data_IF_718028023015
#
_entry.id   IF_718028023015
#
_cell.length_a   1.000
_cell.length_b   1.000
_cell.length_c   1.000
_cell.angle_alpha   90.00
_cell.angle_beta   90.00
_cell.angle_gamma   90.00
#
_symmetry.space_group_name_H-M   'P 1'
#
loop_
_entity.id
_entity.type
_entity.pdbx_description
1 polymer ?
#
# COMPACT_ATOMS: atom_id res chain seq x y z
N UNK A 1 71.00 -25.41 -28.13
CA UNK A 1 70.83 -24.14 -29.56
C UNK A 1 69.42 -24.48 -30.09
N UNK A 2 68.96 -23.13 -30.29
CA UNK A 2 67.29 -22.50 -31.03
C UNK A 2 66.59 -23.49 -31.42
N UNK A 3 65.55 -23.47 -31.65
CA UNK A 3 64.46 -22.27 -32.12
C UNK A 3 62.91 -22.68 -31.65
N UNK A 4 62.78 -21.77 -31.10
CA UNK A 4 61.82 -20.84 -31.87
C UNK A 4 60.78 -21.29 -32.46
N UNK A 5 59.44 -21.74 -32.16
CA UNK A 5 58.29 -21.61 -32.65
C UNK A 5 56.84 -20.29 -32.32
N UNK A 6 56.65 -19.99 -33.74
CA UNK A 6 56.19 -18.86 -33.95
C UNK A 6 54.82 -18.82 -32.67
N UNK A 7 54.76 -17.55 -32.30
CA UNK A 7 53.39 -16.75 -31.58
C UNK A 7 52.84 -16.39 -33.17
N UNK A 8 51.93 -16.69 -33.58
CA UNK A 8 50.82 -16.33 -34.15
C UNK A 8 49.83 -15.03 -33.58
N UNK A 9 49.72 -14.32 -34.11
CA UNK A 9 48.62 -13.01 -33.34
C UNK A 9 47.82 -13.26 -33.55
N UNK A 10 46.69 -13.72 -32.93
CA UNK A 10 44.87 -13.90 -33.02
C UNK A 10 44.41 -11.84 -32.77
N UNK A 11 44.31 -12.08 -34.16
CA UNK A 11 43.24 -10.41 -34.43
C UNK A 11 42.26 -10.22 -33.03
N UNK A 12 42.74 -9.42 -32.59
CA UNK A 12 41.53 -8.15 -31.66
C UNK A 12 40.68 -7.71 -32.21
N UNK A 13 39.44 -8.66 -32.15
CA UNK A 13 38.44 -8.33 -32.88
C UNK A 13 37.37 -7.40 -31.72
N UNK A 14 38.24 -6.17 -31.49
CA UNK A 14 36.82 -5.55 -30.51
C UNK A 14 35.51 -5.16 -31.05
N UNK A 15 34.88 -5.99 -30.37
CA UNK A 15 33.20 -6.34 -29.88
C UNK A 15 33.03 -4.72 -29.66
N UNK A 16 32.13 -3.90 -30.50
CA UNK A 16 31.91 -2.04 -30.01
C UNK A 16 31.10 -2.34 -28.56
N UNK A 17 31.40 -1.20 -27.59
CA UNK A 17 30.37 -1.28 -25.71
C UNK A 17 29.24 -0.62 -26.69
N UNK A 18 28.52 -0.58 -28.05
CA UNK A 18 27.35 -0.48 -28.58
C UNK A 18 26.26 -0.99 -28.00
N UNK A 19 26.79 -2.61 -28.87
CA UNK A 19 25.42 -3.35 -28.59
C UNK A 19 25.11 -4.41 -27.58
N UNK A 20 25.30 -3.99 -26.29
CA UNK A 20 25.68 -4.33 -25.18
C UNK A 20 24.71 -3.50 -24.47
N UNK A 21 24.77 -2.06 -24.93
CA UNK A 21 24.00 -1.23 -23.72
C UNK A 21 22.71 -1.30 -24.38
N UNK A 22 22.20 -1.51 -26.03
CA UNK A 22 21.11 -1.79 -26.67
C UNK A 22 20.15 -3.12 -26.03
N UNK A 23 21.16 -4.23 -26.13
CA UNK A 23 20.18 -5.15 -25.41
C UNK A 23 20.13 -5.20 -23.52
N UNK A 24 20.69 -4.45 -23.05
CA UNK A 24 20.17 -4.71 -21.78
C UNK A 24 19.07 -3.55 -21.62
N UNK A 25 19.15 -2.45 -22.19
CA UNK A 25 17.88 -0.93 -22.55
C UNK A 25 16.53 -2.27 -22.80
N UNK A 26 16.58 -2.81 -23.93
CA UNK A 26 15.14 -3.69 -24.12
C UNK A 26 14.68 -5.07 -23.04
N UNK A 27 16.31 -5.53 -22.01
CA UNK A 27 14.99 -6.22 -20.95
C UNK A 27 15.00 -5.24 -19.82
N UNK A 28 15.27 -4.30 -19.39
CA UNK A 28 14.74 -3.46 -18.82
C UNK A 28 13.41 -2.71 -18.83
N UNK A 29 13.04 -2.32 -19.80
CA UNK A 29 11.95 -1.45 -20.49
C UNK A 29 11.06 -2.72 -19.81
N UNK A 30 10.76 -4.11 -19.95
CA UNK A 30 9.67 -4.79 -19.91
C UNK A 30 9.80 -5.53 -18.91
N UNK A 31 10.04 -4.90 -17.89
CA UNK A 31 9.42 -5.21 -16.47
C UNK A 31 8.86 -3.97 -15.71
N UNK A 32 8.29 -3.12 -15.82
CA UNK A 32 7.71 -2.16 -15.76
C UNK A 32 5.98 -2.17 -16.46
N UNK A 33 5.38 -3.04 -16.42
CA UNK A 33 4.28 -3.32 -16.76
C UNK A 33 3.62 -4.24 -15.70
N UNK A 34 3.19 -3.71 -14.10
CA UNK A 34 1.91 -4.15 -13.77
C UNK A 34 0.24 -4.23 -14.58
N UNK A 35 0.42 -5.72 -14.59
CA UNK A 35 -1.03 -5.68 -15.90
C UNK A 35 -2.47 -5.26 -14.84
N UNK A 36 -2.58 -4.19 -15.45
CA UNK A 36 -4.01 -3.80 -15.48
C UNK A 36 -4.75 -4.26 -16.61
N UNK A 37 -5.18 -5.10 -16.14
CA UNK A 37 -6.48 -5.93 -17.09
C UNK A 37 -7.67 -5.71 -17.13
N UNK A 38 -7.92 -4.23 -17.67
CA UNK A 38 -9.19 -3.60 -17.70
C UNK A 38 -9.44 -3.97 -19.32
N UNK A 39 -10.45 -5.08 -19.07
CA UNK A 39 -11.21 -5.60 -20.42
C UNK A 39 -12.80 -4.98 -20.44
N UNK A 40 -12.45 -4.08 -21.11
CA UNK A 40 -14.04 -3.30 -21.94
C UNK A 40 -14.30 -4.26 -23.07
N UNK A 41 -15.19 -4.54 -23.06
CA UNK A 41 -16.14 -5.47 -23.78
C UNK A 41 -17.68 -4.67 -24.52
N UNK A 42 -17.17 -4.34 -25.33
CA UNK A 42 -18.27 -2.83 -26.34
C UNK A 42 -19.20 -4.53 -26.97
N UNK A 43 -20.92 -4.29 -26.03
CA UNK A 43 -21.30 -5.14 -26.97
C UNK A 43 -22.44 -4.20 -27.92
N UNK A 44 -22.23 -4.64 -29.06
CA UNK A 44 -22.56 -4.01 -30.23
C UNK A 44 -23.50 -4.83 -31.10
N UNK A 45 -24.40 -5.32 -30.83
CA UNK A 45 -25.06 -6.60 -30.95
C UNK A 45 -26.43 -5.70 -32.12
N UNK A 46 -26.35 -5.41 -32.55
CA UNK A 46 -27.38 -4.79 -33.36
C UNK A 46 -27.72 -5.83 -34.60
N UNK A 47 -29.06 -6.00 -34.69
CA UNK A 47 -30.25 -7.00 -35.00
C UNK A 47 -31.30 -7.97 -34.72
N UNK A 48 -32.72 -7.02 -35.03
CA UNK A 48 -33.40 -7.23 -36.31
C UNK A 48 -34.65 -6.72 -36.01
N UNK A 49 -35.83 -6.39 -36.75
CA UNK A 49 -36.99 -5.62 -36.48
C UNK A 49 -38.21 -6.47 -36.40
N UNK A 50 -39.17 -5.98 -36.04
CA UNK A 50 -40.29 -6.10 -35.99
C UNK A 50 -41.35 -4.89 -35.96
N UNK A 51 -42.21 -4.40 -36.96
CA UNK A 51 -43.50 -3.94 -37.24
C UNK A 51 -44.45 -4.02 -35.75
N UNK A 52 -45.27 -2.16 -35.61
CA UNK A 52 -46.18 -2.71 -35.07
C UNK A 52 -47.65 -2.97 -35.64
N UNK A 53 -48.05 -4.00 -35.20
CA UNK A 53 -49.31 -4.20 -35.20
C UNK A 53 -50.26 -4.39 -33.48
N UNK A 54 -50.85 -3.46 -33.41
CA UNK A 54 -51.66 -3.39 -32.37
C UNK A 54 -53.09 -4.78 -32.59
N UNK A 55 -53.13 -5.78 -31.78
CA UNK A 55 -54.57 -6.36 -30.88
C UNK A 55 -55.03 -6.71 -29.92
N UNK A 56 -55.90 -6.84 -29.38
CA UNK A 56 -56.31 -7.12 -27.91
C UNK A 56 -56.25 -8.08 -27.05
N UNK A 57 -56.49 -8.00 -26.06
CA UNK A 57 -56.97 -8.86 -24.55
C UNK A 57 -56.05 -9.61 -23.82
N UNK A 58 -56.24 -9.76 -22.65
CA UNK A 58 -57.46 -9.72 -21.49
C UNK A 58 -56.43 -8.84 -19.67
N UNK A 59 -57.04 -8.59 -19.05
CA UNK A 59 -56.60 -8.61 -17.98
C UNK A 59 -56.43 -9.73 -16.92
N UNK A 60 -55.12 -10.02 -16.85
CA UNK A 60 -54.83 -10.95 -15.42
C UNK A 60 -54.00 -10.72 -14.72
N UNK A 61 -55.32 -10.25 -13.58
CA UNK A 61 -54.98 -10.07 -12.22
C UNK A 61 -53.88 -10.97 -11.87
N UNK A 62 -52.07 -10.58 -11.57
CA UNK A 62 -51.34 -11.74 -11.04
C UNK A 62 -51.10 -10.49 -9.97
N UNK A 63 -50.95 -10.90 -8.44
CA UNK A 63 -50.62 -10.17 -7.12
C UNK A 63 -49.29 -10.55 -7.09
N UNK A 64 -48.19 -9.90 -7.28
CA UNK A 64 -46.98 -10.63 -7.73
C UNK A 64 -46.58 -9.43 -6.42
N UNK A 65 -46.93 -9.37 -5.18
CA UNK A 65 -46.02 -8.53 -3.82
C UNK A 65 -45.01 -8.68 -4.12
N UNK A 66 -44.09 -8.02 -4.64
CA UNK A 66 -42.72 -7.51 -4.83
C UNK A 66 -42.27 -6.97 -3.45
N UNK A 67 -42.05 -7.84 -2.36
CA UNK A 67 -41.38 -6.97 -1.19
C UNK A 67 -40.20 -6.72 -1.89
N UNK A 68 -39.17 -5.42 -1.78
CA UNK A 68 -37.54 -5.28 -2.18
C UNK A 68 -37.12 -6.41 -1.45
N UNK A 69 -36.25 -6.72 -2.52
CA UNK A 69 -34.82 -7.63 -2.13
C UNK A 69 -33.74 -7.04 -2.18
N UNK A 70 -33.69 -6.86 -0.76
CA UNK A 70 -32.38 -6.03 -0.17
C UNK A 70 -31.29 -7.11 -0.27
N UNK A 71 -30.05 -6.40 -1.11
CA UNK A 71 -28.56 -7.36 -1.49
C UNK A 71 -28.49 -8.17 -0.63
N UNK A 72 -28.63 -9.50 -0.21
CA UNK A 72 -27.76 -10.26 0.59
C UNK A 72 -26.60 -9.57 0.10
N UNK A 73 -25.31 -9.18 0.71
CA UNK A 73 -24.01 -9.60 0.64
C UNK A 73 -23.67 -10.97 0.39
N UNK A 74 -22.66 -11.45 -0.47
CA UNK A 74 -22.66 -12.89 -0.85
C UNK A 74 -21.69 -13.11 0.47
N UNK A 75 -22.19 -14.43 0.73
CA UNK A 75 -21.73 -15.26 1.85
C UNK A 75 -20.79 -15.71 1.55
N UNK A 76 -19.17 -15.37 2.12
CA UNK A 76 -18.45 -15.83 1.89
C UNK A 76 -18.23 -17.59 2.45
N UNK A 77 -17.55 -18.44 1.11
CA UNK A 77 -17.61 -19.75 1.48
C UNK A 77 -16.65 -20.24 3.19
N UNK A 78 -17.42 -21.36 3.51
CA UNK A 78 -16.62 -22.28 5.17
C UNK A 78 -15.26 -21.74 4.94
N UNK A 79 -14.64 -22.95 3.43
CA UNK A 79 -13.47 -22.91 2.62
C UNK A 79 -12.30 -21.58 2.36
N UNK A 80 -13.37 -21.23 1.82
CA UNK A 80 -12.56 -19.36 1.22
C UNK A 80 -12.36 -18.01 2.33
N UNK A 81 -13.25 -18.77 3.77
CA UNK A 81 -12.96 -17.89 5.05
C UNK A 81 -12.17 -18.86 5.92
N UNK A 82 -11.88 -19.97 5.79
CA UNK A 82 -10.65 -20.56 6.43
C UNK A 82 -9.13 -20.46 5.59
N UNK A 83 -8.94 -20.05 4.37
CA UNK A 83 -7.78 -19.84 3.37
C UNK A 83 -7.77 -17.88 4.02
N UNK A 84 -8.56 -17.55 4.06
CA UNK A 84 -8.17 -15.74 4.33
C UNK A 84 -7.74 -15.87 5.95
N UNK A 85 -8.25 -16.79 6.95
CA UNK A 85 -7.79 -16.73 8.02
C UNK A 85 -6.22 -16.84 8.23
N UNK A 86 -5.74 -18.17 7.47
CA UNK A 86 -4.36 -18.87 7.43
C UNK A 86 -3.87 -17.69 7.07
N UNK A 87 -4.16 -17.05 5.75
CA UNK A 87 -3.32 -16.02 4.90
C UNK A 87 -3.00 -15.22 5.82
N UNK A 88 -3.75 -14.40 6.69
CA UNK A 88 -3.90 -13.40 7.52
C UNK A 88 -2.74 -13.83 8.79
N UNK A 89 -3.53 -14.63 9.13
CA UNK A 89 -2.03 -15.34 10.53
C UNK A 89 -0.49 -15.40 9.76
N UNK A 90 -0.91 -16.25 8.65
CA UNK A 90 0.95 -16.63 8.28
C UNK A 90 1.65 -14.80 7.57
N UNK A 91 0.70 -14.07 7.38
CA UNK A 91 1.47 -12.71 7.36
C UNK A 91 1.07 -11.64 8.22
N UNK A 92 1.22 -12.15 9.62
CA UNK A 92 1.24 -11.18 10.92
C UNK A 92 0.37 -10.24 10.53
N UNK A 93 -1.16 -10.31 10.21
CA UNK A 93 -1.66 -9.20 9.62
C UNK A 93 -1.98 -8.70 11.88
N UNK A 94 -2.67 -9.42 12.36
CA UNK A 94 -2.92 -9.21 13.43
C UNK A 94 -2.02 -8.83 14.38
N UNK A 95 -1.31 -8.86 14.26
CA UNK A 95 0.04 -7.74 14.71
C UNK A 95 0.27 -6.59 14.33
N UNK A 96 0.38 -6.87 12.69
CA UNK A 96 0.36 -4.79 12.31
C UNK A 96 -0.88 -4.82 12.38
N UNK A 97 -1.95 -5.08 12.93
CA UNK A 97 -3.12 -4.83 13.07
C UNK A 97 -2.96 -3.76 14.20
N UNK A 98 -2.51 -4.45 15.66
CA UNK A 98 -2.48 -4.20 16.89
C UNK A 98 -1.19 -2.90 16.65
N UNK A 99 -0.06 -3.21 15.94
CA UNK A 99 0.84 -2.28 15.68
C UNK A 99 0.69 -0.63 15.22
N UNK A 100 -0.40 -0.58 13.90
CA UNK A 100 -1.34 0.81 13.39
C UNK A 100 -2.03 0.87 14.45
N UNK A 101 -2.96 0.25 15.40
CA UNK A 101 -3.72 1.05 16.28
C UNK A 101 -2.74 1.57 17.38
N UNK A 102 -1.90 0.92 17.85
CA UNK A 102 -0.71 1.32 18.97
C UNK A 102 -0.62 3.21 18.43
N UNK A 103 -0.07 3.22 17.43
CA UNK A 103 0.39 4.19 16.69
C UNK A 103 -0.30 5.03 16.36
N UNK A 104 -1.80 5.11 16.24
CA UNK A 104 -2.85 5.91 16.08
C UNK A 104 -3.08 6.14 16.94
N UNK A 105 -3.21 5.57 18.51
CA UNK A 105 -3.41 6.50 19.52
C UNK A 105 -2.49 6.75 20.54
N UNK A 106 -1.43 6.93 19.60
CA UNK A 106 -0.06 7.64 20.15
C UNK A 106 0.24 8.90 19.39
N UNK A 107 -0.39 9.02 18.78
CA UNK A 107 -0.38 10.25 17.22
C UNK A 107 -1.92 11.17 17.79
N UNK A 108 -2.79 10.30 18.21
CA UNK A 108 -4.22 11.11 18.42
C UNK A 108 -4.16 12.16 19.72
N UNK A 109 -3.42 11.34 20.55
CA UNK A 109 -3.59 11.77 22.21
C UNK A 109 -3.13 12.96 21.94
N UNK A 110 -1.80 13.48 21.39
CA UNK A 110 -1.56 15.08 21.60
C UNK A 110 -2.42 15.84 20.82
N UNK A 111 -3.10 15.77 20.46
CA UNK A 111 -3.79 16.35 19.25
C UNK A 111 -5.06 16.75 20.20
N UNK A 112 -5.83 15.86 20.63
CA UNK A 112 -7.01 15.79 22.04
C UNK A 112 -6.14 16.72 23.24
N UNK A 113 -5.54 16.35 23.52
CA UNK A 113 -4.48 17.11 24.34
C UNK A 113 -4.39 18.81 24.13
N UNK A 114 -3.93 19.16 23.22
CA UNK A 114 -3.77 20.43 22.09
C UNK A 114 -5.01 20.86 22.06
N UNK A 115 -6.38 20.49 21.68
CA UNK A 115 -7.57 20.87 21.71
C UNK A 115 -8.21 21.05 22.81
N UNK A 116 -8.02 20.05 23.94
CA UNK A 116 -8.29 20.65 25.28
C UNK A 116 -7.52 21.89 25.57
N UNK A 117 -6.44 22.32 25.72
CA UNK A 117 -5.74 23.16 26.20
C UNK A 117 -6.47 24.42 25.30
N UNK A 118 -6.49 24.45 23.88
CA UNK A 118 -7.18 25.56 23.37
C UNK A 118 -8.86 25.87 23.26
N UNK A 119 -9.04 24.93 24.28
CA UNK A 119 -10.87 25.26 25.03
C UNK A 119 -10.83 25.13 25.71
N UNK A 120 -9.96 24.97 26.76
CA UNK A 120 -9.67 25.76 28.41
C UNK A 120 -8.22 26.48 28.77
N UNK A 121 -8.09 28.00 28.09
CA UNK A 121 -7.20 28.33 28.13
C UNK A 121 -6.88 28.93 30.07
N UNK A 122 -7.58 28.43 30.82
CA UNK A 122 -6.95 28.71 32.23
C UNK A 122 -5.54 27.28 32.67
N UNK A 123 -5.60 26.10 32.08
CA UNK A 123 -4.73 25.36 32.01
C UNK A 123 -3.35 25.45 30.82
N UNK A 124 -3.27 26.56 30.26
CA UNK A 124 -2.35 27.09 29.68
C UNK A 124 -1.79 27.99 29.89
N UNK A 125 -0.92 27.30 31.45
CA UNK A 125 0.07 28.70 32.06
C UNK A 125 0.79 27.93 32.50
N UNK A 126 1.69 29.59 32.53
CA UNK A 126 3.76 29.35 33.40
C UNK A 126 3.85 28.65 34.16
N UNK A 127 2.66 28.37 35.24
CA UNK A 127 3.11 28.06 36.26
C UNK A 127 3.43 26.66 36.28
N UNK A 128 4.57 26.50 37.30
CA UNK A 128 5.32 24.98 36.97
C UNK A 128 4.57 24.27 37.83
N UNK A 129 3.92 24.42 39.08
CA UNK A 129 2.60 23.73 39.35
C UNK A 129 1.88 22.95 38.37
N UNK A 130 1.18 23.71 37.84
CA UNK A 130 -0.19 23.76 36.82
C UNK A 130 0.46 22.92 35.71
N UNK A 131 1.72 22.98 35.01
CA UNK A 131 2.50 22.55 34.21
C UNK A 131 2.15 20.97 34.56
N UNK A 132 3.01 20.82 35.47
CA UNK A 132 3.57 19.52 36.67
C UNK A 132 1.64 18.76 36.42
N UNK A 133 0.89 19.18 37.26
CA UNK A 133 -0.62 18.60 38.02
C UNK A 133 -1.05 18.32 35.81
N UNK A 134 -0.83 19.46 35.59
CA UNK A 134 -1.26 18.58 34.12
C UNK A 134 -1.01 17.70 33.00
N UNK A 135 0.55 17.79 33.14
CA UNK A 135 1.05 16.09 32.83
C UNK A 135 0.94 15.05 33.21
N UNK A 136 0.93 14.97 34.60
CA UNK A 136 0.53 14.26 35.15
C UNK A 136 -0.86 13.30 35.00
N UNK A 137 -1.72 14.31 34.52
CA UNK A 137 -3.46 14.14 34.37
C UNK A 137 -3.13 13.81 32.66
N UNK A 138 -2.98 14.22 31.84
CA UNK A 138 -2.00 13.61 30.47
C UNK A 138 -1.86 12.37 30.46
N UNK A 139 -0.63 12.02 31.41
CA UNK A 139 -0.39 10.77 31.08
C UNK A 139 -1.07 9.60 31.79
N UNK A 140 -1.75 10.28 32.78
CA UNK A 140 -2.82 8.94 33.03
C UNK A 140 -3.99 8.93 32.69
N UNK A 141 -4.34 9.97 31.55
CA UNK A 141 -4.88 10.04 30.56
C UNK A 141 -4.84 8.92 29.46
N UNK A 142 -3.11 8.87 28.97
CA UNK A 142 -3.00 8.15 28.37
C UNK A 142 -2.78 6.99 28.19
N UNK A 143 -2.68 6.53 29.57
CA UNK A 143 -2.97 4.94 30.18
C UNK A 143 -4.15 4.77 30.50
N UNK A 144 -5.03 5.29 30.62
CA UNK A 144 -6.53 4.82 30.96
C UNK A 144 -7.04 4.77 29.19
N UNK A 145 -6.53 5.66 28.02
CA UNK A 145 -7.10 5.64 26.58
C UNK A 145 -6.87 4.50 26.21
N UNK A 146 -5.59 4.32 26.07
CA UNK A 146 -4.56 2.56 25.75
C UNK A 146 -5.56 1.36 26.53
N UNK A 147 -5.65 1.85 27.61
CA UNK A 147 -6.09 0.24 27.90
C UNK A 147 -7.46 -0.05 27.71
N UNK A 148 -8.10 1.25 28.01
CA UNK A 148 -9.97 1.14 27.34
C UNK A 148 -10.05 0.79 25.25
N UNK A 149 -9.16 0.85 24.92
CA UNK A 149 -8.85 1.12 23.43
C UNK A 149 -8.66 -0.70 23.30
N UNK A 150 -7.48 -0.88 23.92
CA UNK A 150 -7.59 -2.51 24.28
C UNK A 150 -8.03 -3.23 24.57
N UNK A 151 -9.36 -3.02 25.61
CA UNK A 151 -10.26 -3.64 25.94
C UNK A 151 -11.00 -3.42 25.46
N UNK A 152 -11.40 -2.89 24.63
CA UNK A 152 -13.01 -2.46 23.71
C UNK A 152 -12.94 -2.87 22.27
N UNK A 153 -11.71 -2.44 21.66
CA UNK A 153 -11.43 -2.99 20.20
C UNK A 153 -11.15 -4.20 20.18
N UNK A 154 -12.39 -5.51 19.77
CA UNK A 154 -11.30 -6.36 19.19
C UNK A 154 -11.03 -6.45 17.67
N UNK A 155 -9.85 -6.51 17.52
CA UNK A 155 -8.67 -6.46 16.71
C UNK A 155 -8.78 -7.48 15.85
N UNK A 156 -9.47 -8.80 16.01
CA UNK A 156 -9.28 -9.67 15.03
C UNK A 156 -10.94 -9.77 14.82
N UNK A 157 -12.05 -9.17 15.41
CA UNK A 157 -13.50 -8.72 14.94
C UNK A 157 -13.00 -7.68 13.64
N UNK A 158 -12.35 -6.87 14.35
CA UNK A 158 -12.14 -5.97 13.15
C UNK A 158 -11.69 -5.97 11.90
N UNK A 159 -10.18 -7.06 11.59
CA UNK A 159 -9.79 -7.81 10.88
C UNK A 159 -10.50 -8.41 10.11
N UNK A 160 -11.41 -9.58 10.57
CA UNK A 160 -12.83 -9.97 9.98
C UNK A 160 -13.56 -9.48 9.25
N UNK A 161 -13.94 -8.58 9.70
CA UNK A 161 -14.86 -7.48 9.28
C UNK A 161 -14.28 -6.73 8.24
N UNK A 162 -12.80 -6.22 7.91
CA UNK A 162 -12.77 -5.25 7.00
C UNK A 162 -11.83 -6.17 6.13
N UNK A 163 -10.77 -7.57 6.44
CA UNK A 163 -10.00 -8.01 5.50
C UNK A 163 -10.83 -9.14 4.69
N UNK A 164 -11.89 -10.26 5.32
CA UNK A 164 -12.40 -11.06 4.71
C UNK A 164 -13.05 -10.51 3.59
N UNK A 165 -14.09 -9.57 3.33
CA UNK A 165 -14.66 -9.08 2.20
C UNK A 165 -13.84 -8.93 1.14
N UNK A 166 -12.74 -7.74 1.25
CA UNK A 166 -12.05 -7.64 0.58
C UNK A 166 -11.03 -8.96 -0.13
N UNK A 167 -10.56 -9.86 0.72
CA UNK A 167 -9.79 -10.99 -0.26
C UNK A 167 -10.66 -11.80 -1.05
N UNK A 168 -12.41 -11.71 0.07
CA UNK A 168 -13.06 -12.44 -0.99
C UNK A 168 -13.66 -11.81 -2.29
N UNK A 169 -13.42 -10.59 -2.45
CA UNK A 169 -13.60 -10.05 -3.50
C UNK A 169 -12.39 -9.78 -4.86
N UNK A 170 -11.51 -10.06 -4.46
CA UNK A 170 -9.86 -10.26 -5.30
C UNK A 170 -9.37 -11.37 -5.09
N UNK A 171 -9.61 -12.26 -4.63
CA UNK A 171 -8.99 -13.98 -4.75
C UNK A 171 -10.07 -14.78 -5.00
N UNK A 172 -9.84 -15.70 -5.88
CA UNK A 172 -10.27 -17.16 -5.51
C UNK A 172 -9.66 -17.91 -4.28
N UNK A 173 -10.29 -19.15 -4.24
CA UNK A 173 -9.95 -20.30 -3.39
C UNK A 173 -8.70 -20.88 -3.82
N UNK A 174 -8.37 -20.79 -5.33
CA UNK A 174 -6.95 -21.73 -5.70
C UNK A 174 -5.79 -20.68 -5.53
N UNK A 175 -6.51 -19.52 -5.82
CA UNK A 175 -5.29 -18.12 -5.62
C UNK A 175 -5.02 -18.03 -4.33
N UNK A 176 -5.61 -17.98 -2.92
CA UNK A 176 -5.99 -17.88 -1.77
C UNK A 176 -4.56 -19.41 -1.77
N UNK A 177 -4.92 -20.50 -2.01
CA UNK A 177 -4.14 -21.67 -1.62
C UNK A 177 -2.60 -21.38 -2.14
N UNK A 178 -2.31 -20.88 -3.32
CA UNK A 178 -1.05 -20.59 -3.85
C UNK A 178 -0.16 -19.67 -3.11
N UNK A 179 -0.91 -18.75 -3.02
CA UNK A 179 -0.73 -17.09 -2.09
C UNK A 179 -0.05 -17.74 -0.37
N UNK A 180 -0.88 -18.83 -0.14
CA UNK A 180 -0.20 -19.15 0.85
C UNK A 180 0.46 -20.46 1.29
N UNK A 181 0.88 -21.12 0.28
CA UNK A 181 1.79 -21.90 -0.68
C UNK A 181 3.07 -21.53 -0.60
N UNK A 182 3.25 -20.52 -0.90
CA UNK A 182 4.58 -19.76 -1.27
C UNK A 182 5.00 -19.40 0.10
N UNK A 183 3.63 -18.37 0.63
CA UNK A 183 4.28 -17.88 2.15
C UNK A 183 4.84 -19.01 3.04
N UNK A 184 3.83 -20.45 3.00
CA UNK A 184 4.54 -21.67 3.76
C UNK A 184 6.37 -21.73 3.41
N UNK A 185 6.57 -21.63 2.31
CA UNK A 185 7.93 -21.88 1.43
C UNK A 185 9.32 -21.08 2.34
N UNK A 186 10.38 -21.99 2.68
CA UNK A 186 11.39 -21.08 3.41
C UNK A 186 11.80 -19.58 2.39
N UNK A 187 11.72 -19.63 1.48
CA UNK A 187 11.83 -18.75 0.84
C UNK A 187 10.39 -17.43 0.69
N UNK A 188 9.09 -18.12 0.82
CA UNK A 188 8.12 -17.10 0.93
C UNK A 188 7.81 -16.41 2.77
N UNK A 189 8.27 -17.12 3.48
CA UNK A 189 8.80 -16.81 4.78
C UNK A 189 9.79 -15.43 5.08
N UNK A 190 11.30 -15.92 4.31
CA UNK A 190 12.64 -15.20 4.46
C UNK A 190 11.35 -13.78 3.51
N UNK A 191 10.79 -14.16 2.58
CA UNK A 191 10.56 -13.00 2.01
C UNK A 191 9.52 -11.77 2.75
N UNK A 192 8.73 -12.37 3.25
CA UNK A 192 7.46 -11.55 4.21
C UNK A 192 8.52 -10.74 5.61
N UNK A 193 9.07 -11.71 5.86
CA UNK A 193 10.27 -11.38 7.13
C UNK A 193 10.78 -10.27 6.62
N UNK A 194 11.62 -10.17 5.86
CA UNK A 194 12.49 -9.13 5.19
C UNK A 194 12.40 -8.00 4.62
N UNK A 195 11.28 -7.79 3.64
CA UNK A 195 10.84 -6.92 3.15
C UNK A 195 10.60 -5.80 3.84
N UNK A 196 10.38 -5.20 5.51
CA UNK A 196 10.12 -4.25 5.98
C UNK A 196 11.69 -3.47 5.76
N UNK A 197 12.46 -4.51 6.05
CA UNK A 197 14.58 -4.21 6.34
C UNK A 197 14.54 -3.85 5.20
N UNK A 198 14.23 -4.43 3.50
CA UNK A 198 14.68 -3.96 2.21
C UNK A 198 14.38 -2.34 2.19
N UNK A 199 12.63 -2.19 2.06
CA UNK A 199 12.13 -1.10 2.23
C UNK A 199 12.78 0.37 2.93
N UNK A 200 13.20 -0.19 4.24
CA UNK A 200 14.29 0.92 5.24
C UNK A 200 15.51 1.20 4.28
N UNK A 201 16.42 -0.21 4.69
CA UNK A 201 17.22 -0.14 3.46
C UNK A 201 17.75 0.76 2.56
N UNK A 202 16.33 0.68 1.36
CA UNK A 202 15.94 1.27 0.27
C UNK A 202 15.70 2.78 0.41
N UNK A 203 14.76 3.27 1.34
CA UNK A 203 14.49 4.77 1.52
C UNK A 203 15.91 5.16 2.02
N UNK A 204 16.91 4.57 3.28
CA UNK A 204 18.02 5.37 3.52
C UNK A 204 19.16 5.27 2.69
N UNK A 205 19.36 4.14 1.70
CA UNK A 205 20.31 4.81 0.84
C UNK A 205 19.37 6.04 -0.32
N UNK A 206 18.47 5.79 -0.60
CA UNK A 206 18.19 6.73 -0.93
C UNK A 206 18.46 7.71 -1.03
N UNK A 207 18.15 8.77 0.27
CA UNK A 207 18.46 9.97 1.12
C UNK A 207 19.54 9.86 0.86
N UNK A 208 20.80 8.86 1.70
CA UNK A 208 22.64 8.82 1.02
C UNK A 208 22.51 9.54 0.03
N UNK A 209 21.96 9.31 -1.50
CA UNK A 209 22.49 9.80 -2.28
C UNK A 209 21.88 10.86 -2.77
N UNK A 210 20.15 10.94 -2.81
CA UNK A 210 19.80 12.26 -3.16
C UNK A 210 19.75 13.98 -2.70
N UNK A 211 19.59 13.55 -0.95
CA UNK A 211 19.72 14.75 -0.18
C UNK A 211 20.89 15.47 -0.60
N UNK A 212 22.45 15.28 -0.56
CA UNK A 212 23.73 15.98 -1.15
C UNK A 212 23.00 16.38 -2.72
N UNK A 213 22.82 15.94 -3.27
CA UNK A 213 22.07 16.48 -4.56
C UNK A 213 21.46 17.68 -4.74
N UNK A 214 20.56 17.58 -4.26
CA UNK A 214 19.45 18.16 -3.71
C UNK A 214 20.02 19.61 -2.94
N UNK A 215 20.99 19.30 -2.12
CA UNK A 215 21.45 20.36 -1.37
C UNK A 215 22.73 21.10 -1.99
N UNK A 216 23.67 20.05 -3.37
CA UNK A 216 23.96 21.39 -4.64
C UNK A 216 23.32 22.20 -5.15
N UNK A 217 22.33 21.23 -5.52
CA UNK A 217 21.19 22.49 -6.93
C UNK A 217 20.84 23.53 -5.89
N UNK A 218 20.80 23.14 -4.46
CA UNK A 218 19.82 25.08 -3.57
C UNK A 218 20.93 25.59 -3.98
N UNK A 219 22.35 25.08 -3.26
CA UNK A 219 23.35 26.30 -3.06
C UNK A 219 23.82 27.05 -4.43
N UNK A 220 23.67 26.06 -5.77
CA UNK A 220 23.99 26.75 -6.94
C UNK A 220 22.74 28.14 -7.70
N UNK A 221 21.24 27.54 -7.04
CA UNK A 221 20.23 28.50 -7.38
C UNK A 221 20.49 29.26 -5.92
N UNK A 222 21.08 29.51 -4.89
CA UNK A 222 20.97 30.75 -3.99
C UNK A 222 22.16 31.22 -4.88
N UNK A 223 23.09 31.23 -5.14
CA UNK A 223 24.44 31.55 -6.03
C UNK A 223 24.13 32.35 -6.55
N UNK A 224 22.95 31.91 -7.94
CA UNK A 224 23.43 32.47 -9.10
C UNK A 224 21.83 33.63 -8.53
N UNK A 225 21.55 33.63 -7.75
CA UNK A 225 20.19 34.84 -7.19
C UNK A 225 20.44 35.80 -6.62
N UNK A 226 22.12 35.28 -5.63
CA UNK A 226 22.75 36.68 -4.90
C UNK A 226 23.33 37.16 -5.77
N UNK A 227 24.45 36.42 -6.78
CA UNK A 227 25.00 37.48 -8.05
C UNK A 227 24.20 38.41 -9.12
N UNK A 228 23.00 38.00 -9.21
CA UNK A 228 22.08 38.45 -10.32
C UNK A 228 21.49 39.66 -9.36
N UNK A 229 21.26 39.69 -8.08
CA UNK A 229 21.09 40.74 -7.00
C UNK A 229 22.04 41.84 -7.07
N UNK A 230 22.95 41.86 -7.34
CA UNK A 230 24.04 42.78 -7.33
C UNK A 230 23.89 43.98 -8.31
N UNK A 231 23.59 45.29 -8.01
CA UNK A 231 24.06 46.14 -8.89
C UNK A 231 25.34 45.96 -9.72
N UNK A 232 24.82 46.27 -10.92
CA UNK A 232 25.72 45.94 -12.08
C UNK A 232 26.59 47.73 -12.80
N UNK A 233 27.72 47.89 -12.52
CA UNK A 233 28.68 48.65 -12.42
C UNK A 233 28.18 49.09 -13.89
#
# INVERSE_FOLDING_TARGET
MSNSSDLKPVANAARSPQVFLITLKKIMLNRIFLTTALSSLLTTSLVLPASHQAIAQTPQESSNTTKPIKPSAPIISQEKRALIKELLEITESTKNAEQIMDSMVRSELPKLVSAVLKNAPALDSDRPEIQKQFSEIVSRMAGKYRDRVVKKIDVNQLIEQVSYPIYDKYFTESELRDIIGFYKSSTGKKAISLMPQIFNDSFQRTNEILMPQMSRIMTEIITEELLNALPRK
#
